data_IF_869729144474
#
_entry.id   IF_869729144474
#
_cell.length_a   1.000
_cell.length_b   1.000
_cell.length_c   1.000
_cell.angle_alpha   90.00
_cell.angle_beta   90.00
_cell.angle_gamma   90.00
#
_symmetry.space_group_name_H-M   'P 1'
#
loop_
_entity.id
_entity.type
_entity.pdbx_description
1 polymer ?
#
# COMPACT_ATOMS: atom_id res chain seq x y z
N UNK A 1 14.78 14.36 15.88
CA UNK A 1 13.39 13.87 15.77
C UNK A 1 12.22 14.52 16.18
N UNK A 2 11.70 14.79 15.34
CA UNK A 2 10.31 15.78 15.94
C UNK A 2 9.71 14.89 16.82
N UNK A 3 8.88 16.00 17.79
CA UNK A 3 8.54 15.78 18.94
C UNK A 3 6.67 14.67 18.40
N UNK A 4 6.51 14.66 17.75
CA UNK A 4 5.70 13.69 17.25
C UNK A 4 5.96 12.14 16.79
N UNK A 5 7.03 12.48 16.50
CA UNK A 5 7.31 11.15 15.91
C UNK A 5 8.19 10.52 17.12
N UNK A 6 8.90 11.08 18.36
CA UNK A 6 9.43 10.52 19.57
C UNK A 6 8.18 10.43 20.26
N UNK A 7 6.98 10.45 20.57
CA UNK A 7 5.81 10.57 21.73
C UNK A 7 5.33 9.22 20.80
N UNK A 8 5.43 8.86 19.49
CA UNK A 8 4.46 7.64 18.81
C UNK A 8 4.99 6.18 18.75
N UNK A 9 6.36 6.50 18.86
CA UNK A 9 7.62 5.64 19.51
C UNK A 9 6.91 4.89 20.84
N UNK A 10 6.31 4.43 20.88
CA UNK A 10 5.89 4.06 22.23
C UNK A 10 5.97 2.58 22.95
N UNK A 11 6.00 1.32 22.13
CA UNK A 11 6.69 0.12 21.98
C UNK A 11 8.71 0.18 21.39
N UNK A 12 9.02 -0.86 21.84
CA UNK A 12 10.54 -0.90 21.00
C UNK A 12 9.87 -2.22 19.76
N UNK A 13 9.64 -2.07 18.70
CA UNK A 13 8.97 -2.79 17.68
C UNK A 13 9.76 -2.52 16.38
N UNK A 14 10.90 -2.49 15.59
CA UNK A 14 11.19 -1.83 14.95
C UNK A 14 9.97 -1.94 13.55
N UNK A 15 8.95 -2.93 13.29
CA UNK A 15 8.05 -3.05 12.31
C UNK A 15 6.92 -2.24 12.20
N UNK A 16 6.86 -2.00 13.38
CA UNK A 16 5.61 -0.86 13.54
C UNK A 16 6.30 0.42 13.69
N UNK A 17 7.33 0.78 13.67
CA UNK A 17 7.62 2.43 13.53
C UNK A 17 7.81 2.82 11.99
N UNK A 18 7.98 1.67 11.17
CA UNK A 18 7.15 1.93 9.65
C UNK A 18 5.92 2.42 9.47
N UNK A 19 4.86 2.30 10.21
CA UNK A 19 3.86 3.13 10.24
C UNK A 19 3.47 4.33 10.63
N UNK A 20 4.66 4.94 11.29
CA UNK A 20 4.98 6.32 11.64
C UNK A 20 5.81 7.18 10.93
N UNK A 21 6.67 6.23 10.11
CA UNK A 21 7.87 6.96 9.34
C UNK A 21 7.61 7.14 7.61
N UNK A 22 6.20 6.58 7.01
CA UNK A 22 6.49 5.47 6.08
C UNK A 22 6.06 7.01 5.18
N UNK A 23 5.02 7.82 5.43
CA UNK A 23 5.12 9.25 4.76
C UNK A 23 6.41 9.93 4.82
N UNK A 24 6.94 10.34 5.60
CA UNK A 24 8.31 10.86 5.47
C UNK A 24 8.80 10.01 4.27
N UNK A 25 9.59 9.08 4.89
CA UNK A 25 10.29 8.31 3.69
C UNK A 25 9.61 8.01 1.96
N UNK A 26 7.75 7.89 2.38
CA UNK A 26 7.51 8.05 0.38
C UNK A 26 8.08 9.50 -0.05
N UNK A 27 8.00 10.54 0.49
CA UNK A 27 8.19 11.63 0.17
C UNK A 27 9.46 12.14 -0.35
N UNK A 28 10.22 11.68 0.16
CA UNK A 28 11.94 11.52 0.08
C UNK A 28 12.44 10.45 -0.68
N UNK A 29 11.86 9.61 -0.63
CA UNK A 29 12.49 8.60 -1.14
C UNK A 29 11.52 8.63 -2.90
N UNK A 30 10.25 8.73 -2.99
CA UNK A 30 9.31 8.53 -4.53
C UNK A 30 8.82 9.87 -4.73
N UNK A 31 8.11 11.00 -3.82
CA UNK A 31 7.76 12.03 -3.87
C UNK A 31 6.34 11.94 -3.62
N UNK A 32 5.96 13.17 -3.56
CA UNK A 32 4.72 13.29 -3.00
C UNK A 32 3.02 12.87 -3.87
N UNK A 33 3.22 12.30 -4.92
CA UNK A 33 2.49 11.03 -5.52
C UNK A 33 2.05 9.53 -5.07
N UNK A 34 3.63 8.88 -4.56
CA UNK A 34 3.29 7.55 -4.29
C UNK A 34 2.60 7.33 -3.29
N UNK A 35 2.03 6.24 -2.60
CA UNK A 35 1.03 6.25 -1.55
C UNK A 35 2.15 5.30 -0.75
N UNK A 36 2.69 5.15 0.36
CA UNK A 36 3.43 4.28 1.18
C UNK A 36 2.66 3.38 1.01
N UNK A 37 3.38 1.97 1.52
CA UNK A 37 2.84 0.49 1.48
C UNK A 37 2.38 1.21 3.24
N UNK A 38 1.18 0.31 3.61
CA UNK A 38 1.02 1.06 4.88
C UNK A 38 1.59 0.26 5.45
N UNK A 39 1.79 -1.47 5.86
CA UNK A 39 2.09 -2.60 6.40
C UNK A 39 3.52 -3.18 5.65
N UNK A 40 4.32 -2.98 6.28
CA UNK A 40 6.08 -4.10 4.99
C UNK A 40 5.46 -5.22 5.26
N UNK A 41 4.94 -5.76 6.27
CA UNK A 41 4.67 -7.63 7.01
C UNK A 41 3.29 -7.99 5.36
N UNK A 42 2.77 -6.92 5.10
CA UNK A 42 1.56 -6.82 4.19
C UNK A 42 2.05 -6.48 2.50
N UNK A 43 3.02 -5.96 2.24
CA UNK A 43 3.73 -5.25 1.09
C UNK A 43 3.45 -6.10 -0.10
N UNK A 44 3.53 -7.31 -0.22
CA UNK A 44 3.38 -8.46 -1.57
C UNK A 44 1.42 -7.98 -1.78
N UNK A 45 0.93 -7.76 -0.47
CA UNK A 45 -0.50 -7.55 -1.29
C UNK A 45 -0.38 -6.13 -2.06
N UNK A 46 0.33 -5.23 -2.34
CA UNK A 46 0.49 -3.87 -2.97
C UNK A 46 1.46 -3.50 -4.19
N UNK A 47 1.70 -5.21 -5.17
CA UNK A 47 1.96 -4.96 -6.01
C UNK A 47 0.99 -4.86 -7.57
N UNK A 48 2.34 -4.62 -8.38
CA UNK A 48 1.58 -4.30 -9.93
C UNK A 48 0.20 -5.06 -10.20
N UNK A 49 -1.11 -4.28 -10.59
CA UNK A 49 -2.13 -5.07 -11.41
C UNK A 49 -3.13 -5.80 -10.01
N UNK A 50 -2.64 -5.53 -8.62
CA UNK A 50 -3.33 -5.74 -7.57
C UNK A 50 -4.46 -4.81 -7.43
N UNK A 51 -5.75 -4.87 -6.74
CA UNK A 51 -6.85 -4.46 -6.34
C UNK A 51 -6.45 -3.81 -5.14
N UNK A 52 -7.06 -2.49 -4.74
CA UNK A 52 -7.81 -1.97 -3.63
C UNK A 52 -8.91 -1.67 -3.80
N UNK A 53 -9.84 -2.18 -2.65
CA UNK A 53 -11.20 -1.43 -2.60
C UNK A 53 -11.09 -0.69 -1.49
N UNK A 54 -12.14 0.28 -1.20
CA UNK A 54 -12.39 1.33 -0.41
C UNK A 54 -13.76 1.71 -0.62
N UNK A 55 -14.27 1.44 0.79
CA UNK A 55 -15.53 1.85 1.47
C UNK A 55 -16.07 3.10 0.90
N UNK A 56 -17.09 3.42 0.66
CA UNK A 56 -17.98 4.65 0.09
C UNK A 56 -18.18 5.02 0.91
N UNK A 57 -18.05 6.54 1.02
CA UNK A 57 -18.67 7.51 2.55
C UNK A 57 -20.31 8.28 2.21
N UNK A 58 -20.98 8.03 3.09
CA UNK A 58 -22.47 8.42 3.19
C UNK A 58 -21.92 10.26 2.81
N UNK A 59 -22.95 10.92 2.37
CA UNK A 59 -22.75 12.54 2.91
C UNK A 59 -22.33 12.66 4.29
N UNK A 60 -23.31 12.54 5.21
CA UNK A 60 -22.68 12.78 6.64
C UNK A 60 -20.92 12.55 6.91
N UNK A 61 -20.69 10.83 6.55
CA UNK A 61 -19.54 10.93 6.76
C UNK A 61 -18.15 11.62 6.18
N UNK A 62 -18.69 12.41 4.99
CA UNK A 62 -18.20 13.63 4.39
C UNK A 62 -18.00 14.80 4.57
N UNK A 63 -19.48 15.05 5.59
CA UNK A 63 -19.41 16.15 6.60
C UNK A 63 -18.43 16.69 7.76
N UNK A 64 -18.53 15.23 8.32
CA UNK A 64 -17.45 15.27 9.26
C UNK A 64 -16.47 14.20 9.17
N UNK A 65 -15.96 14.59 8.34
CA UNK A 65 -14.90 13.92 7.89
C UNK A 65 -14.09 12.82 8.47
N UNK A 66 -14.89 11.84 8.42
CA UNK A 66 -14.48 10.17 9.20
C UNK A 66 -13.79 10.12 7.75
N UNK A 67 -12.94 8.90 8.11
CA UNK A 67 -11.82 8.51 7.32
C UNK A 67 -12.45 6.95 6.80
N UNK A 68 -12.10 7.11 5.58
CA UNK A 68 -12.58 5.61 4.65
C UNK A 68 -11.90 4.44 5.41
N UNK A 69 -12.15 3.43 5.25
CA UNK A 69 -11.64 2.22 5.21
C UNK A 69 -10.96 1.77 3.60
N UNK A 70 -10.15 1.17 3.72
CA UNK A 70 -9.34 0.58 2.26
C UNK A 70 -8.33 -0.69 2.74
N UNK A 71 -8.98 -1.62 1.92
CA UNK A 71 -8.38 -3.40 1.42
C UNK A 71 -7.80 -3.86 0.82
N UNK A 72 -6.17 -4.18 0.23
CA UNK A 72 -5.88 -5.05 -0.65
C UNK A 72 -6.25 -6.17 -0.84
N UNK A 73 -7.19 -6.38 -2.23
CA UNK A 73 -7.71 -7.97 -2.31
C UNK A 73 -6.99 -8.63 -3.75
N UNK A 74 -5.64 -8.97 -3.80
CA UNK A 74 -5.19 -9.18 -4.77
C UNK A 74 -5.09 -9.18 -6.02
N UNK A 75 -4.88 -9.87 -7.35
CA UNK A 75 -4.72 -9.00 -8.34
C UNK A 75 -6.06 -9.24 -9.46
N UNK A 76 -6.38 -8.13 -9.99
CA UNK A 76 -7.13 -7.75 -10.95
C UNK A 76 -7.35 -9.27 -11.37
N UNK A 77 -7.10 -10.05 -12.16
CA UNK A 77 -7.24 -11.59 -12.75
C UNK A 77 -7.95 -12.44 -11.99
N UNK A 78 -7.96 -12.16 -10.74
CA UNK A 78 -8.80 -12.78 -10.36
C UNK A 78 -10.40 -12.40 -9.70
N UNK A 79 -10.60 -11.24 -10.07
CA UNK A 79 -12.12 -10.60 -10.41
C UNK A 79 -12.31 -10.75 -12.05
N UNK A 80 -12.18 -11.43 -12.91
CA UNK A 80 -12.34 -11.36 -14.42
C UNK A 80 -13.82 -12.29 -14.56
N UNK A 81 -14.50 -11.81 -14.65
CA UNK A 81 -15.51 -12.53 -15.13
C UNK A 81 -15.29 -12.81 -16.61
N UNK A 82 -15.51 -14.28 -16.39
CA UNK A 82 -15.56 -15.51 -17.88
C UNK A 82 -13.95 -15.67 -17.85
N UNK A 83 -13.67 -15.93 -19.43
CA UNK A 83 -12.32 -15.88 -19.68
C UNK A 83 -11.28 -14.92 -19.70
N UNK A 84 -10.26 -15.63 -19.16
CA UNK A 84 -9.18 -14.13 -18.96
C UNK A 84 -9.35 -13.46 -20.78
N UNK A 85 -9.28 -12.01 -20.66
CA UNK A 85 -8.99 -10.69 -21.82
C UNK A 85 -7.28 -10.78 -22.03
N UNK A 86 -7.19 -10.87 -23.39
CA UNK A 86 -5.88 -10.37 -24.03
C UNK A 86 -4.93 -9.03 -23.07
N UNK A 87 -6.14 -8.48 -22.95
CA UNK A 87 -5.55 -7.40 -21.97
C UNK A 87 -5.43 -7.20 -20.52
N UNK A 88 -5.55 -8.49 -19.81
CA UNK A 88 -5.23 -8.79 -18.98
C UNK A 88 -4.21 -9.90 -19.26
N UNK A 89 -3.73 -10.23 -20.00
CA UNK A 89 -2.50 -10.76 -20.13
C UNK A 89 -1.05 -9.95 -20.66
N UNK A 90 -1.99 -8.79 -21.19
CA UNK A 90 -0.46 -7.64 -21.53
C UNK A 90 -0.36 -7.06 -20.37
N UNK A 91 -1.30 -7.15 -19.19
CA UNK A 91 -1.04 -5.99 -18.03
C UNK A 91 -0.33 -6.57 -17.50
N UNK A 92 0.08 -8.09 -16.98
CA UNK A 92 1.03 -9.26 -16.47
C UNK A 92 2.47 -8.96 -16.60
N UNK A 93 2.75 -8.18 -17.81
CA UNK A 93 3.87 -7.74 -18.28
C UNK A 93 4.54 -6.73 -17.67
N UNK A 94 4.53 -6.00 -16.32
CA UNK A 94 4.95 -4.92 -15.61
C UNK A 94 6.31 -4.23 -16.02
N UNK A 95 6.40 -3.73 -16.68
CA UNK A 95 8.29 -3.33 -16.72
C UNK A 95 9.08 -1.90 -15.83
N UNK A 96 10.02 -2.28 -15.85
CA UNK A 96 10.85 -1.53 -14.70
C UNK A 96 11.03 -0.11 -15.80
N UNK A 97 10.42 0.86 -15.03
CA UNK A 97 10.52 2.64 -15.63
C UNK A 97 11.83 2.67 -15.30
N UNK A 98 12.30 2.84 -16.62
CA UNK A 98 13.82 3.39 -16.59
C UNK A 98 14.06 4.91 -16.70
N UNK A 99 13.04 5.66 -16.74
CA UNK A 99 13.04 6.76 -16.86
C UNK A 99 13.27 7.58 -15.34
N UNK A 100 12.77 7.08 -13.97
CA UNK A 100 12.96 7.70 -12.61
C UNK A 100 14.15 6.82 -12.36
N UNK A 101 15.20 7.84 -11.51
CA UNK A 101 16.15 7.71 -11.14
C UNK A 101 16.11 7.65 -9.31
N UNK A 102 15.80 6.71 -8.89
CA UNK A 102 15.42 6.56 -7.18
C UNK A 102 16.86 6.41 -6.36
N UNK A 103 17.01 7.10 -4.92
CA UNK A 103 18.12 6.63 -4.68
C UNK A 103 18.04 5.28 -4.29
N UNK A 104 19.33 4.51 -4.56
CA UNK A 104 19.64 3.33 -4.54
C UNK A 104 20.18 2.49 -3.26
N UNK A 105 20.09 3.47 -2.26
CA UNK A 105 20.83 3.43 -0.48
C UNK A 105 20.19 4.39 0.04
N UNK A 106 19.02 4.71 0.32
CA UNK A 106 18.46 5.47 1.32
C UNK A 106 18.38 5.34 2.64
N UNK A 107 18.87 6.26 3.51
CA UNK A 107 18.88 6.26 4.84
C UNK A 107 18.09 7.23 5.32
N UNK A 108 17.26 7.09 6.06
CA UNK A 108 16.73 7.88 7.04
C UNK A 108 17.29 7.94 8.91
N UNK A 109 17.58 8.58 9.78
CA UNK A 109 18.10 8.46 10.80
C UNK A 109 17.67 9.89 11.47
N UNK A 110 17.02 9.83 12.66
CA UNK A 110 16.56 10.29 13.76
C UNK A 110 16.23 9.98 15.48
N UNK A 111 17.64 10.14 15.96
CA UNK A 111 17.71 10.17 17.62
C UNK A 111 17.41 11.46 18.42
N UNK A 112 16.89 11.67 19.46
CA UNK A 112 16.53 12.21 20.63
C UNK A 112 16.55 11.59 21.76
N UNK A 113 16.37 12.38 22.98
CA UNK A 113 16.39 12.33 24.37
C UNK A 113 15.61 13.03 24.98
N UNK A 114 14.53 12.26 25.87
CA UNK A 114 13.27 13.46 26.55
C UNK A 114 13.15 12.87 27.76
N UNK A 115 12.98 13.59 29.03
CA UNK A 115 12.35 12.98 29.98
C UNK A 115 13.40 12.32 30.25
N UNK A 116 15.12 11.82 30.11
CA UNK A 116 15.78 10.57 30.52
C UNK A 116 15.76 9.26 29.43
N UNK A 117 14.49 9.56 28.71
CA UNK A 117 14.45 8.42 27.73
C UNK A 117 15.38 8.68 26.39
N UNK A 118 16.16 7.82 25.95
CA UNK A 118 16.76 7.94 24.36
C UNK A 118 16.04 7.08 23.70
N UNK A 119 15.91 7.91 22.24
CA UNK A 119 14.98 6.86 21.37
C UNK A 119 15.83 7.35 20.13
N UNK A 120 16.54 6.47 18.92
CA UNK A 120 16.86 6.21 17.83
C UNK A 120 16.32 5.19 16.84
N UNK A 121 16.00 6.05 15.88
CA UNK A 121 15.25 5.50 14.83
C UNK A 121 16.03 5.12 13.49
N UNK A 122 16.25 4.08 12.55
CA UNK A 122 17.56 4.35 11.40
C UNK A 122 16.16 3.14 10.86
N UNK A 123 16.38 4.16 9.56
CA UNK A 123 15.39 3.25 8.04
C UNK A 123 16.14 3.40 7.24
N UNK A 124 16.71 2.08 6.43
CA UNK A 124 17.58 2.09 5.23
C UNK A 124 16.47 0.93 4.12
N UNK A 125 16.76 1.84 3.23
CA UNK A 125 16.50 1.18 2.17
C UNK A 125 16.99 0.94 0.63
N UNK A 126 17.40 -0.02 0.46
CA UNK A 126 18.26 -0.52 -0.75
C UNK A 126 17.76 -1.23 -2.22
N UNK A 127 18.46 -0.77 -3.30
CA UNK A 127 18.29 -1.43 -4.52
C UNK A 127 16.48 -1.11 -5.25
N UNK A 128 16.08 0.34 -4.91
CA UNK A 128 15.18 0.81 -5.12
C UNK A 128 14.68 0.97 -6.92
N UNK A 129 13.51 0.80 -7.22
CA UNK A 129 13.18 0.76 -8.85
C UNK A 129 11.62 0.72 -8.73
N UNK A 130 11.33 1.46 -9.96
CA UNK A 130 9.59 1.73 -10.06
C UNK A 130 8.77 0.94 -11.70
N UNK A 131 8.27 0.17 -11.25
CA UNK A 131 7.68 -1.04 -12.26
C UNK A 131 5.76 -0.26 -12.59
N UNK A 132 5.65 -0.26 -13.54
CA UNK A 132 4.26 -0.06 -13.90
C UNK A 132 3.74 -0.85 -15.31
N UNK A 133 2.42 -0.57 -15.19
CA UNK A 133 2.08 -1.14 -16.23
C UNK A 133 2.13 -0.87 -17.39
N UNK A 134 2.56 -1.38 -18.83
CA UNK A 134 2.53 -0.69 -19.92
C UNK A 134 1.33 -0.71 -20.56
N UNK A 135 0.11 -1.45 -20.12
CA UNK A 135 -1.50 -1.02 -20.49
C UNK A 135 -2.33 -0.62 -19.32
N UNK A 136 -3.14 0.09 -19.53
CA UNK A 136 -4.09 0.63 -18.58
C UNK A 136 -5.46 0.02 -19.01
N UNK A 137 -6.32 -0.75 -18.16
CA UNK A 137 -7.28 -0.78 -18.65
C UNK A 137 -8.22 0.28 -19.26
N UNK A 138 -9.13 -0.10 -20.01
CA UNK A 138 -10.31 1.39 -20.78
C UNK A 138 -11.55 0.79 -20.64
N UNK A 139 -12.75 1.83 -19.94
CA UNK A 139 -13.72 1.41 -19.95
C UNK A 139 -14.00 0.51 -21.06
N UNK A 140 -15.13 -0.68 -20.99
CA UNK A 140 -15.62 -1.51 -21.31
C UNK A 140 -14.41 -2.98 -21.26
N UNK A 141 -13.39 -2.85 -21.72
CA UNK A 141 -12.14 -3.80 -21.81
C UNK A 141 -12.51 -4.82 -21.32
N UNK A 142 -13.35 -5.18 -19.87
CA UNK A 142 -14.01 -6.63 -19.59
C UNK A 142 -14.91 -5.44 -18.10
N UNK A 143 -15.40 -7.12 -17.78
CA UNK A 143 -16.25 -7.39 -16.69
C UNK A 143 -15.70 -7.96 -15.19
N UNK A 144 -15.71 -7.15 -14.15
CA UNK A 144 -15.43 -7.87 -13.12
C UNK A 144 -16.81 -8.57 -12.06
N UNK A 145 -16.66 -10.03 -11.89
CA UNK A 145 -17.31 -10.56 -10.92
C UNK A 145 -16.81 -10.06 -9.01
N UNK A 146 -17.67 -9.10 -9.37
CA UNK A 146 -18.24 -8.76 -7.35
C UNK A 146 -18.87 -9.50 -6.45
N UNK A 147 -19.61 -10.46 -7.36
CA UNK A 147 -20.28 -11.11 -6.39
C UNK A 147 -19.69 -12.33 -6.02
N UNK A 148 -19.53 -13.10 -7.17
CA UNK A 148 -18.55 -14.38 -6.72
C UNK A 148 -17.15 -14.06 -5.70
N UNK A 149 -16.66 -13.12 -5.91
CA UNK A 149 -15.22 -12.40 -5.23
C UNK A 149 -15.74 -11.83 -3.89
N UNK A 150 -17.30 -11.64 -3.48
CA UNK A 150 -17.21 -11.26 -2.02
C UNK A 150 -17.69 -9.64 -1.64
N UNK A 151 -17.63 -9.24 -2.78
CA UNK A 151 -17.05 -7.78 -2.86
C UNK A 151 -18.77 -6.76 -3.36
N UNK A 152 -19.86 -7.48 -3.66
CA UNK A 152 -20.87 -6.77 -4.35
C UNK A 152 -21.44 -5.22 -4.27
N UNK A 153 -21.04 -4.98 -3.12
CA UNK A 153 -21.49 -3.25 -2.66
C UNK A 153 -20.41 -2.32 -3.14
N UNK A 154 -19.20 -2.80 -3.80
CA UNK A 154 -18.40 -1.64 -4.22
C UNK A 154 -18.24 -1.44 -5.51
N UNK A 155 -19.09 -0.12 -5.83
CA UNK A 155 -19.35 0.47 -7.10
C UNK A 155 -17.83 0.85 -8.08
N UNK A 156 -16.52 0.28 -7.36
CA UNK A 156 -15.68 1.03 -8.00
C UNK A 156 -14.47 0.22 -7.53
N UNK A 157 -13.38 0.41 -8.06
CA UNK A 157 -12.03 -0.25 -7.93
C UNK A 157 -11.07 0.59 -7.51
N UNK A 158 -9.74 0.28 -7.15
CA UNK A 158 -8.38 0.78 -7.67
C UNK A 158 -7.10 0.33 -7.63
N UNK A 159 -6.92 0.04 -9.00
CA UNK A 159 -5.57 -0.60 -9.63
C UNK A 159 -4.46 0.09 -9.15
N UNK A 160 -3.42 -0.95 -8.42
CA UNK A 160 -2.03 -0.34 -8.59
C UNK A 160 -1.48 -0.77 -9.76
N UNK A 161 -1.27 0.70 -10.62
CA UNK A 161 -0.91 0.70 -11.73
C UNK A 161 0.54 0.81 -11.58
N UNK A 162 1.15 1.40 -11.08
CA UNK A 162 2.79 1.24 -10.50
C UNK A 162 2.91 1.13 -8.82
N UNK A 163 4.24 0.09 -8.88
CA UNK A 163 4.73 -0.02 -7.55
C UNK A 163 6.32 0.04 -7.42
N UNK A 164 6.76 1.10 -6.64
CA UNK A 164 8.13 1.33 -6.13
C UNK A 164 8.56 0.00 -5.22
N UNK A 165 9.57 -0.83 -5.65
CA UNK A 165 10.39 -1.57 -4.92
C UNK A 165 11.46 -1.81 -4.41
N UNK A 166 12.18 -2.05 -3.50
CA UNK A 166 13.29 -1.76 -3.04
C UNK A 166 13.56 -3.35 -2.73
N UNK A 167 15.39 -3.95 -3.02
CA UNK A 167 15.58 -5.19 -2.63
C UNK A 167 15.61 -5.61 -1.27
N UNK A 168 15.84 -4.56 -0.30
CA UNK A 168 16.20 -4.61 0.80
C UNK A 168 15.44 -3.79 1.78
N UNK A 169 15.17 -3.70 3.12
CA UNK A 169 14.20 -2.59 3.82
C UNK A 169 14.76 -3.59 5.11
N UNK A 170 15.81 -2.20 5.53
CA UNK A 170 15.65 -2.42 7.44
C UNK A 170 15.51 -1.65 8.22
N UNK A 171 14.80 -1.42 9.13
CA UNK A 171 14.53 -0.59 10.30
C UNK A 171 15.04 -1.07 11.55
N UNK A 172 15.74 -0.19 12.23
CA UNK A 172 16.32 -0.14 13.78
C UNK A 172 15.64 0.77 14.52
N UNK A 173 15.12 0.25 15.63
CA UNK A 173 14.73 0.99 16.87
C UNK A 173 15.11 0.62 17.81
N UNK A 174 15.64 1.54 18.45
CA UNK A 174 16.73 1.77 20.22
C UNK A 174 15.41 2.47 20.92
N UNK A 175 14.99 1.91 21.95
CA UNK A 175 14.38 2.65 23.02
C UNK A 175 14.91 2.62 24.35
N UNK A 176 14.88 3.16 25.31
CA UNK A 176 16.04 3.22 26.54
C UNK A 176 16.74 2.24 26.85
N UNK A 177 17.65 1.76 26.03
CA UNK A 177 18.35 0.62 25.82
C UNK A 177 18.40 -0.34 25.02
N UNK A 178 16.73 -0.83 25.28
CA UNK A 178 16.51 -2.01 23.93
C UNK A 178 16.55 -1.48 22.95
N UNK A 179 16.75 -2.77 22.20
CA UNK A 179 16.77 -2.43 20.76
C UNK A 179 15.94 -3.38 20.08
N UNK A 180 15.58 -3.21 18.59
CA UNK A 180 14.48 -4.15 17.79
C UNK A 180 15.49 -3.86 16.28
N UNK A 181 15.23 -4.65 15.32
CA UNK A 181 15.53 -4.63 14.32
C UNK A 181 14.36 -5.66 13.24
N UNK A 182 14.02 -5.29 12.45
CA UNK A 182 13.57 -5.47 11.10
C UNK A 182 13.86 -5.21 9.90
N UNK A 183 14.07 -6.51 9.26
CA UNK A 183 14.48 -6.59 7.85
C UNK A 183 14.01 -7.90 6.67
N UNK A 184 13.94 -6.84 6.26
CA UNK A 184 13.18 -7.79 4.48
C UNK A 184 14.19 -7.76 3.41
N UNK A 185 14.07 -8.49 2.92
CA UNK A 185 14.60 -9.14 1.66
C UNK A 185 13.84 -9.64 0.50
N UNK A 186 14.61 -9.66 -1.00
CA UNK A 186 13.59 -9.50 -1.72
C UNK A 186 13.08 -8.35 -2.80
N UNK A 187 12.16 -8.90 -3.59
CA UNK A 187 10.99 -7.53 -4.39
C UNK A 187 9.97 -7.46 -3.11
N UNK A 188 10.92 -6.13 -2.56
CA UNK A 188 9.61 -5.46 -1.55
C UNK A 188 8.65 -4.34 -1.82
N UNK A 189 7.54 -4.40 -2.25
CA UNK A 189 6.97 -3.04 -2.23
C UNK A 189 7.19 -2.45 -0.79
N UNK A 190 7.44 -0.75 -1.73
CA UNK A 190 7.41 0.66 -0.31
C UNK A 190 6.43 1.16 -0.87
N UNK A 191 6.28 1.45 -1.89
CA UNK A 191 5.16 2.73 -2.52
C UNK A 191 4.14 2.02 -3.92
N UNK A 192 3.14 3.15 -3.92
CA UNK A 192 2.52 2.60 -5.26
C UNK A 192 1.52 3.51 -5.69
N UNK A 193 1.54 3.63 -6.69
CA UNK A 193 0.23 4.49 -7.55
C UNK A 193 -0.89 3.75 -7.98
N UNK A 194 -2.08 4.36 -7.65
CA UNK A 194 -3.81 3.58 -7.86
C UNK A 194 -4.46 4.62 -9.18
N UNK A 195 -4.85 4.06 -9.97
CA UNK A 195 -5.92 4.47 -10.89
C UNK A 195 -7.40 4.01 -10.48
N UNK A 196 -7.98 5.23 -10.38
CA UNK A 196 -9.73 4.40 -9.96
C UNK A 196 -10.48 4.30 -11.03
N UNK A 197 -11.52 2.93 -10.79
CA UNK A 197 -11.98 2.90 -12.16
C UNK A 197 -13.40 2.94 -11.70
N UNK A 198 -14.65 3.59 -11.99
CA UNK A 198 -15.70 3.16 -11.66
C UNK A 198 -16.32 2.12 -12.43
N UNK A 199 -17.30 0.97 -11.60
CA UNK A 199 -17.89 0.13 -11.98
C UNK A 199 -19.55 0.04 -12.43
N UNK A 200 -19.82 -0.22 -13.80
CA UNK A 200 -21.16 -0.40 -13.93
C UNK A 200 -21.93 -2.03 -13.46
N UNK A 201 -23.04 -1.56 -13.15
CA UNK A 201 -24.00 -2.64 -12.61
C UNK A 201 -23.50 -4.28 -12.76
N UNK A 202 -23.27 -3.82 -13.86
CA UNK A 202 -22.90 -5.69 -14.54
C UNK A 202 -21.29 -5.62 -14.23
N UNK A 203 -20.80 -5.16 -13.48
CA UNK A 203 -19.26 -5.13 -13.35
C UNK A 203 -18.43 -4.80 -14.70
N UNK A 204 -18.80 -4.16 -15.60
CA UNK A 204 -18.21 -3.59 -16.39
C UNK A 204 -17.25 -2.52 -16.06
N UNK A 205 -15.85 -2.37 -16.42
CA UNK A 205 -14.78 -1.16 -15.80
C UNK A 205 -15.64 0.28 -16.59
N UNK A 206 -15.79 1.07 -15.94
CA UNK A 206 -16.19 2.64 -16.65
C UNK A 206 -15.37 3.85 -16.56
N UNK A 207 -15.52 4.43 -16.46
CA UNK A 207 -14.72 6.26 -16.48
C UNK A 207 -13.71 5.83 -15.30
N UNK A 208 -12.53 6.08 -15.33
CA UNK A 208 -11.14 5.98 -15.07
C UNK A 208 -10.62 7.28 -14.24
N UNK A 209 -9.49 7.53 -13.58
CA UNK A 209 -9.10 8.59 -12.96
C UNK A 209 -7.84 8.30 -12.33
N UNK A 210 -6.45 8.64 -12.15
CA UNK A 210 -5.63 8.76 -11.65
C UNK A 210 -5.82 9.42 -10.28
N UNK A 211 -5.51 8.43 -9.03
CA UNK A 211 -5.31 9.09 -7.76
C UNK A 211 -3.75 9.52 -6.71
N UNK A 212 -4.13 11.06 -6.73
CA UNK A 212 -2.99 11.76 -6.00
C UNK A 212 -2.96 11.35 -4.67
N UNK A 213 -1.53 10.55 -4.28
CA UNK A 213 -1.49 9.91 -3.37
C UNK A 213 -0.96 10.70 -2.09
N UNK A 214 -1.16 12.18 -1.79
CA UNK A 214 -1.42 13.30 -1.05
C UNK A 214 -2.92 13.59 -0.40
N UNK A 215 -3.93 12.82 -1.33
CA UNK A 215 -5.38 13.03 -1.29
C UNK A 215 -5.98 11.61 -0.45
N UNK A 216 -5.31 11.18 -1.04
CA UNK A 216 -5.16 9.46 -0.31
C UNK A 216 -5.35 9.10 0.91
N UNK A 217 -5.95 9.20 1.36
CA UNK A 217 -6.20 9.34 2.82
C UNK A 217 -7.14 8.10 3.44
N UNK A 218 -6.78 7.30 3.93
CA UNK A 218 -8.10 6.21 4.19
C UNK A 218 -7.04 5.50 5.67
N UNK A 219 -7.79 4.30 6.36
CA UNK A 219 -7.59 3.76 6.96
C UNK A 219 -7.81 2.13 6.91
N UNK A 220 -6.36 1.77 6.58
CA UNK A 220 -6.06 0.46 5.59
C UNK A 220 -6.26 -0.35 6.79
N UNK A 221 -6.54 -1.72 6.13
CA UNK A 221 -6.92 -2.84 6.93
C UNK A 221 -5.82 -3.64 6.73
N UNK A 222 -5.07 -4.23 8.00
CA UNK A 222 -4.49 -5.58 7.96
C UNK A 222 -4.55 -6.58 7.41
N UNK A 223 -4.26 -7.69 6.42
CA UNK A 223 -4.62 -8.43 6.38
C UNK A 223 -4.12 -9.80 7.17
N UNK A 224 -3.12 -9.84 7.73
CA UNK A 224 -2.98 -10.96 8.90
C UNK A 224 -4.03 -10.56 9.95
N UNK A 225 -4.87 -9.72 10.17
CA UNK A 225 -6.27 -9.55 11.29
C UNK A 225 -7.23 -10.31 10.33
N UNK A 226 -7.21 -10.26 9.21
CA UNK A 226 -8.58 -11.08 8.28
C UNK A 226 -7.98 -12.64 8.70
N UNK A 227 -6.94 -13.41 8.57
CA UNK A 227 -6.66 -14.36 8.57
C UNK A 227 -6.83 -14.94 9.75
N UNK A 228 -6.43 -14.41 10.67
CA UNK A 228 -6.45 -14.92 12.11
C UNK A 228 -7.93 -14.84 12.86
N UNK A 229 -9.10 -13.91 12.55
CA UNK A 229 -10.50 -13.79 12.24
C UNK A 229 -11.15 -14.91 11.80
N UNK A 230 -10.57 -15.48 10.93
CA UNK A 230 -11.05 -16.79 9.78
C UNK A 230 -10.54 -17.80 10.47
N UNK A 231 -9.52 -17.98 11.34
CA UNK A 231 -9.18 -19.31 12.05
C UNK A 231 -9.42 -19.48 12.78
N UNK A 232 -10.21 -18.09 13.75
CA UNK A 232 -10.54 -18.50 15.31
C UNK A 232 -12.33 -18.83 14.91
N UNK A 233 -12.91 -18.86 13.70
CA UNK A 233 -14.02 -18.96 13.22
C UNK A 233 -13.90 -20.79 12.95
N UNK A 234 -13.00 -20.93 12.08
CA UNK A 234 -12.57 -22.35 11.66
C UNK A 234 -12.39 -23.71 12.95
N UNK A 235 -12.06 -23.22 13.84
CA UNK A 235 -11.98 -23.94 15.41
C UNK A 235 -13.00 -23.92 16.75
N UNK A 236 -14.35 -23.68 15.92
CA UNK A 236 -15.14 -23.69 16.81
C UNK A 236 -16.77 -24.90 15.67
#
# INVERSE_FOLDING_TARGET
MDSRLYKSLDSCEAEHAWEKIRDIVAVQLMGDNAIPVPFLRDAAKFDVAHVVLKESRSRMEKLTGAISTALPVGPISEFIAGPLPDVIERMGNAKKDTGIILNQAYEFHESDMKHGVKKSLTVQIWGCGKWALEYLPKPGDFALDMVKTGYKDFDRIYLITQTFYASEVKIQLSIAGKEDTYLLKGQIPVGFNLMKYKLYPNGTLGASKVVKGEKWKVNWIKQSTIASSLAATSSN
#
